data_IF_831838449289
#
_entry.id   IF_831838449289
#
_cell.length_a   1.000
_cell.length_b   1.000
_cell.length_c   1.000
_cell.angle_alpha   90.00
_cell.angle_beta   90.00
_cell.angle_gamma   90.00
#
_symmetry.space_group_name_H-M   'P 1'
#
loop_
_entity.id
_entity.type
_entity.pdbx_description
1 polymer ?
#
# COMPACT_ATOMS: atom_id res chain seq x y z
N UNK A 1 2.84 3.49 -21.31
CA UNK A 1 3.65 2.68 -20.97
C UNK A 1 3.60 1.22 -21.53
N UNK A 2 2.33 0.84 -21.15
CA UNK A 2 2.02 -0.36 -21.35
C UNK A 2 1.77 -0.72 -22.85
N UNK A 3 0.85 0.40 -23.85
CA UNK A 3 0.79 0.20 -25.22
C UNK A 3 1.87 -0.32 -25.75
N UNK A 4 2.76 0.86 -25.24
CA UNK A 4 4.71 1.06 -25.82
C UNK A 4 5.07 -0.51 -25.24
N UNK A 5 5.18 -0.82 -24.22
CA UNK A 5 5.93 -1.85 -24.24
C UNK A 5 4.97 -3.49 -25.05
N UNK A 6 3.92 -3.11 -25.35
CA UNK A 6 3.28 -4.03 -26.11
C UNK A 6 3.54 -4.00 -27.50
N UNK A 7 3.90 -2.75 -28.03
CA UNK A 7 3.99 -2.64 -29.46
C UNK A 7 5.52 -3.00 -29.64
N UNK A 8 6.82 -3.39 -28.35
CA UNK A 8 8.02 -3.32 -28.97
C UNK A 8 8.67 -4.64 -28.10
N UNK A 9 7.10 -5.19 -27.89
CA UNK A 9 7.44 -6.51 -26.98
C UNK A 9 6.72 -7.79 -27.71
N UNK A 10 5.60 -7.58 -28.65
CA UNK A 10 4.46 -8.73 -28.84
C UNK A 10 5.46 -9.39 -29.49
N UNK A 11 4.83 -10.93 -29.56
CA UNK A 11 5.20 -11.74 -29.61
C UNK A 11 6.52 -12.74 -29.95
N UNK A 12 7.51 -11.67 -28.42
CA UNK A 12 8.57 -12.52 -27.83
C UNK A 12 8.02 -13.15 -26.78
N UNK A 13 8.84 -14.18 -26.15
CA UNK A 13 9.06 -14.79 -25.32
C UNK A 13 9.76 -14.58 -23.88
N UNK A 14 9.27 -14.92 -22.72
CA UNK A 14 9.65 -14.23 -21.29
C UNK A 14 9.59 -15.48 -20.91
N UNK A 15 11.00 -14.88 -19.32
CA UNK A 15 10.66 -15.88 -18.57
C UNK A 15 10.91 -15.14 -17.22
N UNK A 16 10.14 -15.89 -15.69
CA UNK A 16 10.44 -15.10 -14.87
C UNK A 16 11.73 -15.07 -14.33
N UNK A 17 11.79 -13.54 -13.86
CA UNK A 17 13.69 -13.51 -13.85
C UNK A 17 14.41 -12.79 -14.83
N UNK A 18 13.86 -12.80 -15.90
CA UNK A 18 14.12 -12.57 -17.06
C UNK A 18 14.33 -10.73 -16.91
N UNK A 19 15.57 -10.13 -17.11
CA UNK A 19 16.28 -8.62 -16.70
C UNK A 19 15.99 -8.14 -18.33
N UNK A 20 15.73 -6.93 -18.70
CA UNK A 20 15.18 -6.15 -20.29
C UNK A 20 15.07 -4.66 -19.84
N UNK A 21 15.68 -4.31 -20.94
CA UNK A 21 15.61 -3.07 -21.37
C UNK A 21 14.90 -2.06 -22.11
N UNK A 22 13.84 -1.21 -21.48
CA UNK A 22 12.78 -0.89 -22.52
C UNK A 22 12.83 0.93 -22.24
N UNK A 23 12.71 1.28 -23.38
CA UNK A 23 12.69 2.79 -23.90
C UNK A 23 11.46 3.18 -23.71
N UNK A 24 10.83 4.01 -23.51
CA UNK A 24 9.87 5.34 -23.41
C UNK A 24 9.24 5.97 -23.75
N UNK A 25 8.82 6.93 -24.38
CA UNK A 25 8.98 8.29 -24.56
C UNK A 25 9.98 9.13 -24.69
N UNK A 26 11.31 8.27 -25.70
CA UNK A 26 12.33 9.05 -26.00
C UNK A 26 13.27 9.11 -24.68
N UNK A 27 12.84 8.89 -23.69
CA UNK A 27 13.54 9.14 -22.19
C UNK A 27 14.45 7.82 -22.24
N UNK A 28 14.92 8.46 -20.88
CA UNK A 28 16.04 7.13 -20.21
C UNK A 28 15.74 5.80 -20.69
N UNK A 29 16.50 4.92 -21.01
CA UNK A 29 16.28 3.27 -20.84
C UNK A 29 16.22 2.60 -19.42
N UNK A 30 15.02 2.44 -19.49
CA UNK A 30 14.34 1.30 -18.11
C UNK A 30 14.81 0.00 -17.96
N UNK A 31 15.59 -0.43 -16.71
CA UNK A 31 15.54 -1.59 -16.68
C UNK A 31 14.26 -2.47 -16.03
N UNK A 32 14.06 -3.23 -16.33
CA UNK A 32 12.79 -3.83 -15.99
C UNK A 32 13.55 -5.84 -15.62
N UNK A 33 13.08 -6.23 -14.48
CA UNK A 33 12.73 -7.98 -14.01
C UNK A 33 11.59 -8.59 -14.54
N UNK A 34 11.42 -9.45 -15.17
CA UNK A 34 10.21 -10.21 -15.39
C UNK A 34 9.95 -10.43 -14.07
N UNK A 35 8.84 -10.55 -12.86
CA UNK A 35 8.74 -10.91 -11.67
C UNK A 35 7.90 -11.86 -11.44
N UNK A 36 6.70 -12.51 -12.40
CA UNK A 36 5.92 -13.08 -12.91
C UNK A 36 5.02 -12.86 -13.71
N UNK A 37 4.87 -14.43 -13.90
CA UNK A 37 3.76 -14.74 -15.48
C UNK A 37 2.65 -15.65 -15.16
N UNK A 38 1.85 -15.63 -15.86
CA UNK A 38 0.15 -15.78 -15.66
C UNK A 38 0.03 -16.28 -17.06
N UNK A 39 -0.17 -17.48 -17.68
CA UNK A 39 -0.36 -17.68 -19.18
C UNK A 39 -1.64 -18.01 -18.92
N UNK A 40 -2.39 -18.27 -20.24
CA UNK A 40 -3.80 -19.39 -20.65
C UNK A 40 -3.43 -20.14 -22.10
N UNK A 41 -3.51 -21.39 -20.87
CA UNK A 41 -3.03 -22.32 -22.16
C UNK A 41 -3.85 -22.09 -23.48
N UNK A 42 -3.64 -21.46 -24.54
CA UNK A 42 -3.99 -21.71 -25.91
C UNK A 42 -4.78 -23.31 -26.57
N UNK A 43 -3.86 -24.24 -25.94
CA UNK A 43 -3.56 -26.09 -26.44
C UNK A 43 -4.90 -26.53 -25.79
N UNK A 44 -5.41 -26.30 -24.54
CA UNK A 44 -6.63 -26.75 -23.83
C UNK A 44 -7.34 -26.44 -24.92
N UNK A 45 -7.67 -25.21 -25.68
CA UNK A 45 -8.93 -24.58 -26.86
C UNK A 45 -9.18 -25.70 -27.95
N UNK A 46 -7.89 -26.33 -28.27
CA UNK A 46 -7.84 -27.68 -29.28
C UNK A 46 -8.86 -29.29 -28.94
N UNK A 47 -9.13 -29.22 -27.42
CA UNK A 47 -9.73 -30.93 -26.97
C UNK A 47 -11.09 -30.37 -27.52
N UNK A 48 -12.22 -31.25 -28.21
CA UNK A 48 -13.25 -31.14 -27.97
C UNK A 48 -14.35 -30.76 -27.31
N UNK A 49 -13.95 -31.38 -26.24
CA UNK A 49 -14.73 -31.74 -24.35
C UNK A 49 -15.05 -30.01 -24.01
N UNK A 50 -14.07 -29.15 -24.54
CA UNK A 50 -14.20 -27.59 -23.95
C UNK A 50 -14.78 -26.49 -25.07
N UNK A 51 -15.25 -27.31 -26.50
CA UNK A 51 -15.94 -26.54 -27.01
C UNK A 51 -17.79 -25.83 -26.61
N UNK A 52 -17.72 -27.04 -25.71
CA UNK A 52 -18.95 -26.02 -25.46
C UNK A 52 -18.82 -25.50 -23.66
N UNK A 53 -17.87 -25.36 -23.39
CA UNK A 53 -17.30 -24.20 -22.23
C UNK A 53 -17.16 -23.17 -23.08
N UNK A 54 -16.26 -22.80 -24.09
CA UNK A 54 -16.65 -21.75 -25.01
C UNK A 54 -17.73 -21.11 -25.76
N UNK A 55 -18.87 -22.04 -25.77
CA UNK A 55 -20.16 -21.64 -26.23
C UNK A 55 -20.73 -20.54 -25.09
N UNK A 56 -20.35 -21.17 -23.30
CA UNK A 56 -20.65 -20.55 -22.78
C UNK A 56 -20.41 -19.34 -22.29
N UNK A 57 -19.07 -18.57 -22.72
CA UNK A 57 -18.50 -17.13 -22.52
C UNK A 57 -17.40 -17.32 -21.12
N UNK A 58 -17.41 -18.26 -20.91
CA UNK A 58 -16.08 -18.21 -19.94
C UNK A 58 -14.50 -18.46 -20.32
N UNK A 59 -13.82 -17.23 -19.75
CA UNK A 59 -12.61 -17.11 -20.04
C UNK A 59 -11.68 -18.12 -19.54
N UNK A 60 -10.93 -18.75 -19.97
CA UNK A 60 -10.17 -19.55 -19.38
C UNK A 60 -8.97 -18.90 -18.42
N UNK A 61 -9.47 -19.59 -17.04
CA UNK A 61 -8.29 -19.10 -15.70
C UNK A 61 -7.16 -18.50 -16.28
N UNK A 62 -6.03 -17.99 -15.76
CA UNK A 62 -4.71 -17.75 -16.46
C UNK A 62 -4.07 -18.58 -15.23
N UNK A 63 -3.12 -19.38 -15.52
CA UNK A 63 -2.17 -20.10 -14.40
C UNK A 63 -0.91 -19.48 -14.95
N UNK A 64 -0.20 -19.47 -13.35
CA UNK A 64 1.06 -19.01 -13.13
C UNK A 64 2.07 -20.07 -14.16
N UNK A 65 2.80 -19.06 -14.64
CA UNK A 65 4.26 -20.52 -15.55
C UNK A 65 5.56 -19.64 -15.26
N UNK A 66 6.44 -20.29 -15.61
CA UNK A 66 7.85 -19.46 -15.13
C UNK A 66 8.15 -19.11 -16.90
N UNK A 67 7.94 -19.57 -17.97
CA UNK A 67 7.81 -19.09 -19.14
C UNK A 67 6.61 -18.77 -20.03
N UNK A 68 6.49 -17.60 -20.91
CA UNK A 68 5.24 -17.90 -21.55
C UNK A 68 5.22 -16.63 -22.68
N UNK A 69 4.39 -16.67 -23.90
CA UNK A 69 4.77 -15.73 -25.03
C UNK A 69 3.67 -14.38 -24.69
N UNK A 70 4.59 -13.28 -25.00
CA UNK A 70 3.80 -12.02 -25.26
C UNK A 70 2.98 -11.87 -26.53
N UNK A 71 2.02 -11.71 -26.21
CA UNK A 71 0.74 -11.59 -27.46
C UNK A 71 0.11 -9.81 -27.11
N UNK A 72 -0.44 -9.34 -28.33
CA UNK A 72 -0.95 -8.12 -28.03
C UNK A 72 -1.87 -7.48 -27.24
N UNK A 73 -2.53 -8.31 -26.94
CA UNK A 73 -3.75 -8.41 -25.43
C UNK A 73 -2.82 -9.15 -24.09
N UNK A 74 -2.05 -9.30 -24.38
CA UNK A 74 -1.17 -9.30 -22.51
C UNK A 74 -1.52 -8.02 -22.25
N UNK A 75 -2.27 -8.27 -20.88
CA UNK A 75 -2.15 -7.35 -19.45
C UNK A 75 -0.79 -7.23 -18.85
N UNK A 76 0.17 -5.88 -19.14
CA UNK A 76 0.86 -5.94 -18.50
C UNK A 76 0.76 -5.08 -17.40
N UNK A 77 1.45 -5.14 -16.11
CA UNK A 77 1.23 -4.48 -14.59
C UNK A 77 2.74 -4.63 -14.56
N UNK A 78 3.19 -3.23 -14.25
CA UNK A 78 4.11 -2.64 -13.74
C UNK A 78 4.55 -2.22 -12.10
N UNK A 79 5.54 -2.31 -11.55
CA UNK A 79 5.74 -2.49 -10.28
C UNK A 79 6.94 -1.56 -10.14
N UNK A 80 6.98 -0.96 -9.36
CA UNK A 80 8.02 0.06 -8.79
C UNK A 80 9.23 -0.92 -8.04
N UNK A 81 10.61 -0.89 -8.34
CA UNK A 81 11.74 -1.54 -7.47
C UNK A 81 12.12 -0.42 -6.43
N UNK A 82 11.99 -1.50 -5.47
CA UNK A 82 12.64 -1.20 -3.90
C UNK A 82 13.48 0.21 -4.40
N UNK A 83 14.66 0.02 -4.52
CA UNK A 83 15.36 1.44 -4.58
C UNK A 83 14.70 2.39 -5.80
N UNK A 84 14.13 2.08 -6.62
CA UNK A 84 14.01 3.41 -7.57
C UNK A 84 13.51 4.34 -7.06
N UNK A 85 13.46 5.67 -7.75
CA UNK A 85 12.75 7.29 -7.69
C UNK A 85 11.91 7.33 -8.59
N UNK A 86 11.46 6.22 -9.21
CA UNK A 86 10.21 6.18 -10.17
C UNK A 86 8.63 6.68 -9.40
N UNK A 87 8.00 7.47 -10.03
CA UNK A 87 6.47 7.73 -9.98
C UNK A 87 5.85 7.17 -10.79
N UNK A 88 5.56 5.69 -10.36
CA UNK A 88 4.21 4.70 -11.72
C UNK A 88 2.90 5.61 -11.72
N UNK A 89 2.59 5.79 -12.91
CA UNK A 89 0.95 6.66 -12.37
C UNK A 89 0.19 5.73 -13.60
N UNK A 90 -1.05 5.56 -13.24
CA UNK A 90 -2.18 5.02 -13.75
C UNK A 90 -1.84 3.66 -13.92
N UNK A 91 -3.19 3.20 -14.20
CA UNK A 91 -3.99 1.86 -13.78
C UNK A 91 -3.13 0.59 -14.36
N UNK A 92 -2.24 0.42 -15.26
CA UNK A 92 -1.00 -0.46 -14.93
C UNK A 92 -0.19 -0.86 -14.13
N UNK A 93 -0.40 0.46 -12.95
CA UNK A 93 0.63 -0.73 -11.64
C UNK A 93 0.12 -1.31 -11.26
N UNK A 94 0.98 -2.59 -11.22
CA UNK A 94 0.90 -3.19 -10.29
C UNK A 94 -0.13 -3.35 -9.12
N UNK A 95 -0.81 -4.15 -8.64
CA UNK A 95 -1.52 -4.02 -7.07
C UNK A 95 -0.22 -4.00 -5.95
N UNK A 96 0.57 -3.18 -5.88
CA UNK A 96 0.97 -3.27 -4.88
C UNK A 96 0.01 -3.51 -3.36
N UNK A 97 0.80 -4.53 -2.93
CA UNK A 97 0.03 -5.64 -2.32
C UNK A 97 -0.06 -4.76 -0.77
N UNK A 98 -0.30 -4.15 -0.59
CA UNK A 98 -0.79 -3.29 0.74
C UNK A 98 -1.04 -4.37 1.88
N UNK A 99 0.18 -4.55 2.93
CA UNK A 99 0.20 -5.10 4.06
C UNK A 99 -0.94 -4.28 4.47
N UNK A 100 -1.93 -5.17 5.35
CA UNK A 100 -2.62 -4.20 6.03
C UNK A 100 -2.74 -4.11 6.69
N UNK A 101 -2.51 -2.62 7.11
CA UNK A 101 -2.42 -1.75 8.18
C UNK A 101 -3.16 -2.02 9.12
N UNK A 102 -4.50 -2.60 9.36
CA UNK A 102 -4.79 -3.62 10.13
C UNK A 102 -4.50 -4.98 10.35
N UNK A 103 -4.52 -5.37 11.67
CA UNK A 103 -4.48 -6.35 12.21
C UNK A 103 -6.32 -7.56 11.74
N UNK A 104 -6.18 -7.98 10.90
CA UNK A 104 -7.10 -9.22 10.63
C UNK A 104 -8.33 -9.31 11.59
N UNK A 105 -7.53 -10.08 12.98
CA UNK A 105 -8.12 -10.14 14.37
C UNK A 105 -9.08 -8.77 14.84
N UNK A 106 -8.99 -7.42 14.29
CA UNK A 106 -9.38 -6.07 14.95
C UNK A 106 -10.83 -6.16 15.44
N UNK A 107 -11.13 -7.02 16.63
CA UNK A 107 -12.19 -7.50 17.42
C UNK A 107 -12.64 -6.00 18.29
N UNK A 108 -13.14 -5.05 17.90
CA UNK A 108 -13.82 -4.08 18.62
C UNK A 108 -14.07 -4.38 20.04
N UNK A 109 -14.94 -5.26 20.47
CA UNK A 109 -15.22 -5.87 21.92
C UNK A 109 -13.87 -6.59 22.69
N UNK A 110 -13.03 -6.76 21.95
CA UNK A 110 -11.81 -7.31 22.59
C UNK A 110 -10.70 -6.82 22.63
N UNK A 111 -10.36 -5.29 22.48
CA UNK A 111 -9.62 -4.44 22.83
C UNK A 111 -10.09 -3.81 23.98
N UNK A 112 -11.02 -4.49 24.79
CA UNK A 112 -11.37 -4.05 26.37
C UNK A 112 -10.95 -2.73 26.81
N UNK A 113 -11.40 -1.53 26.21
CA UNK A 113 -12.14 -0.34 26.24
C UNK A 113 -12.93 0.16 26.63
N UNK A 114 -13.60 -0.35 28.09
CA UNK A 114 -14.94 -0.25 28.90
C UNK A 114 -15.32 1.27 28.66
N UNK A 115 -16.74 1.67 27.83
CA UNK A 115 -17.24 2.72 27.96
C UNK A 115 -16.72 3.72 27.34
N UNK A 116 -16.21 3.74 26.34
CA UNK A 116 -15.63 4.56 25.30
C UNK A 116 -15.75 4.24 23.92
N UNK A 117 -16.37 2.95 23.49
CA UNK A 117 -16.63 2.27 22.41
C UNK A 117 -17.22 3.40 21.08
N UNK A 118 -18.22 5.02 21.54
CA UNK A 118 -18.93 5.67 20.70
C UNK A 118 -17.74 6.33 20.54
N UNK A 119 -16.93 7.30 21.53
CA UNK A 119 -15.51 7.82 20.99
C UNK A 119 -14.16 7.06 20.16
N UNK A 120 -14.06 5.50 20.27
CA UNK A 120 -13.39 5.06 19.70
C UNK A 120 -13.91 4.86 18.50
N UNK A 121 -15.38 4.50 18.29
CA UNK A 121 -15.50 4.19 17.02
C UNK A 121 -15.59 5.90 15.76
N UNK A 122 -15.63 7.09 16.64
CA UNK A 122 -15.77 7.92 15.54
C UNK A 122 -14.32 8.58 15.75
N UNK A 123 -13.48 7.99 16.30
CA UNK A 123 -11.94 8.45 15.73
C UNK A 123 -11.56 7.23 15.03
N UNK A 124 -11.83 5.83 14.73
CA UNK A 124 -11.69 5.26 13.90
C UNK A 124 -12.38 5.33 12.38
N UNK A 125 -13.44 5.86 12.27
CA UNK A 125 -14.47 6.33 11.17
C UNK A 125 -13.88 7.23 10.59
N UNK A 126 -13.15 8.52 11.64
CA UNK A 126 -12.86 9.65 10.73
C UNK A 126 -11.31 9.54 10.36
N UNK A 127 -10.32 8.70 11.41
CA UNK A 127 -8.86 8.75 10.87
C UNK A 127 -8.84 7.64 9.90
N UNK A 128 -9.04 6.64 10.01
CA UNK A 128 -8.87 5.42 9.44
C UNK A 128 -9.75 5.10 8.20
N UNK A 129 -11.13 5.23 8.34
CA UNK A 129 -11.59 5.08 7.21
C UNK A 129 -11.01 4.89 5.95
N UNK A 130 -10.58 6.21 5.44
CA UNK A 130 -9.63 6.46 3.72
C UNK A 130 -8.80 5.38 4.08
N UNK A 131 -7.96 4.71 5.20
CA UNK A 131 -7.03 3.50 4.92
C UNK A 131 -7.40 2.41 4.71
N UNK A 132 -8.61 1.87 4.80
CA UNK A 132 -10.04 0.76 5.10
C UNK A 132 -10.40 0.32 3.77
N UNK A 133 -10.81 1.89 3.13
CA UNK A 133 -11.48 2.14 1.59
C UNK A 133 -10.28 1.41 0.72
N UNK A 134 -10.88 0.92 -0.44
CA UNK A 134 -9.54 0.41 -1.55
C UNK A 134 -9.19 2.21 -2.28
N UNK A 135 -7.64 2.24 -2.31
CA UNK A 135 -7.56 3.50 -3.07
C UNK A 135 -7.66 4.16 -4.60
N UNK A 136 -8.38 3.22 -4.96
CA UNK A 136 -9.31 3.78 -6.22
C UNK A 136 -9.99 5.27 -6.06
N UNK A 137 -10.89 4.39 -4.38
CA UNK A 137 -11.95 4.98 -4.20
C UNK A 137 -11.32 6.31 -3.47
N UNK A 138 -10.39 6.05 -2.74
CA UNK A 138 -9.93 7.29 -2.29
C UNK A 138 -9.49 8.50 -3.10
N UNK A 139 -8.82 8.07 -4.09
CA UNK A 139 -7.77 8.61 -4.98
C UNK A 139 -9.26 9.36 -5.87
N UNK A 140 -9.99 8.82 -6.09
CA UNK A 140 -11.46 9.11 -7.03
C UNK A 140 -12.18 10.47 -5.97
N UNK A 141 -12.46 9.88 -4.63
CA UNK A 141 -13.04 11.30 -3.78
C UNK A 141 -11.72 12.15 -3.08
N UNK A 142 -10.93 12.30 -3.94
CA UNK A 142 -9.64 13.35 -3.49
C UNK A 142 -9.05 13.47 -2.01
N UNK A 143 -9.93 12.38 -1.03
CA UNK A 143 -9.32 12.36 0.22
C UNK A 143 -8.11 12.08 0.58
N UNK A 144 -7.73 13.63 1.72
CA UNK A 144 -6.42 13.57 2.39
C UNK A 144 -6.46 12.25 3.25
N UNK A 145 -5.45 11.73 3.70
CA UNK A 145 -5.48 10.58 4.86
C UNK A 145 -4.83 11.55 6.10
N UNK A 146 -5.69 10.78 6.98
CA UNK A 146 -5.70 12.15 8.57
C UNK A 146 -3.94 11.05 9.11
N UNK A 147 -3.36 12.37 9.47
CA UNK A 147 -2.06 12.78 9.74
C UNK A 147 -1.43 12.17 11.29
N UNK A 148 -2.64 12.69 11.68
CA UNK A 148 -2.24 12.11 13.56
C UNK A 148 -3.66 12.37 14.22
N UNK A 149 -3.68 12.69 15.21
CA UNK A 149 -4.99 12.32 16.60
C UNK A 149 -4.37 13.09 17.74
N UNK A 150 -5.30 13.81 18.07
CA UNK A 150 -5.08 14.72 19.50
C UNK A 150 -5.94 14.08 20.21
N UNK A 151 -5.40 13.31 21.33
CA UNK A 151 -6.16 13.19 22.32
C UNK A 151 -6.07 14.53 23.91
N UNK A 152 -7.31 14.77 24.12
CA UNK A 152 -7.75 15.42 25.30
C UNK A 152 -8.53 15.34 26.35
N UNK A 153 -8.56 16.26 27.46
CA UNK A 153 -9.45 15.96 28.55
C UNK A 153 -8.89 15.47 30.19
N UNK A 154 -9.30 15.73 31.02
CA UNK A 154 -9.24 15.27 32.24
C UNK A 154 -8.39 13.77 32.02
N UNK A 155 -7.73 14.26 33.25
CA UNK A 155 -6.70 13.01 34.25
C UNK A 155 -7.68 11.68 34.35
N UNK A 156 -7.32 10.42 33.88
CA UNK A 156 -7.80 9.06 34.26
C UNK A 156 -9.01 8.74 33.67
N UNK A 157 -9.30 9.94 32.29
CA UNK A 157 -10.61 9.53 30.67
C UNK A 157 -9.80 8.22 29.88
N UNK A 158 -9.09 7.60 30.04
CA UNK A 158 -8.07 6.42 29.57
C UNK A 158 -7.66 6.96 28.55
N UNK A 159 -7.21 8.73 28.15
CA UNK A 159 -6.27 8.74 27.04
C UNK A 159 -5.18 8.04 26.46
N UNK A 160 -4.25 7.31 27.27
CA UNK A 160 -2.99 6.84 26.99
C UNK A 160 -3.52 5.61 27.15
N UNK A 161 -4.80 4.73 27.64
CA UNK A 161 -5.00 3.22 26.67
C UNK A 161 -5.34 3.29 25.36
N UNK A 162 -6.64 4.18 25.30
CA UNK A 162 -6.63 4.62 23.77
C UNK A 162 -5.71 4.65 23.09
N UNK A 163 -4.58 5.44 22.91
CA UNK A 163 -3.37 5.57 21.95
C UNK A 163 -2.88 4.74 21.47
N UNK A 164 -2.12 2.94 22.54
CA UNK A 164 -1.90 2.44 23.43
C UNK A 164 -2.73 1.47 22.12
N UNK A 165 -3.81 0.78 22.13
CA UNK A 165 -4.66 0.32 21.49
C UNK A 165 -4.64 0.39 20.35
N UNK A 166 -4.93 1.81 19.57
CA UNK A 166 -4.85 2.19 18.38
C UNK A 166 -3.61 1.53 17.90
N UNK A 167 -2.53 1.93 18.52
CA UNK A 167 -0.97 1.46 18.27
C UNK A 167 -0.98 0.28 17.69
N UNK A 168 -1.32 -0.68 18.99
CA UNK A 168 -1.69 -2.38 18.60
C UNK A 168 -2.40 -2.83 17.78
N UNK A 169 -3.63 -1.84 17.34
CA UNK A 169 -4.60 -2.33 15.90
C UNK A 169 -3.89 -1.56 14.58
N UNK A 170 -3.24 -0.94 14.64
CA UNK A 170 -2.49 -0.75 13.26
C UNK A 170 -1.60 -1.33 12.73
N UNK A 171 -1.30 -2.46 13.51
CA UNK A 171 -0.27 -3.35 12.88
C UNK A 171 1.25 -2.48 12.50
N UNK A 172 1.42 -1.31 12.71
CA UNK A 172 2.64 -0.60 12.35
C UNK A 172 3.22 0.15 13.56
N UNK A 173 4.19 0.27 13.44
CA UNK A 173 5.16 0.44 14.29
C UNK A 173 4.83 1.24 15.52
N UNK A 174 4.72 0.60 16.39
CA UNK A 174 4.33 1.49 18.16
C UNK A 174 4.55 2.49 18.00
N UNK A 175 3.43 3.17 18.55
CA UNK A 175 3.12 4.91 19.02
C UNK A 175 4.01 5.57 19.84
N UNK A 176 4.96 6.22 19.10
CA UNK A 176 5.95 6.45 19.62
C UNK A 176 5.40 7.91 20.95
N UNK A 177 4.64 7.37 22.03
CA UNK A 177 4.40 7.84 22.88
C UNK A 177 5.89 9.01 23.91
N UNK A 178 5.15 10.47 23.25
CA UNK A 178 6.46 11.86 23.94
C UNK A 178 5.60 12.32 24.66
N UNK A 179 5.68 12.79 26.00
CA UNK A 179 6.12 13.75 27.09
C UNK A 179 5.99 14.88 26.84
N UNK A 180 4.90 16.10 26.90
CA UNK A 180 5.22 17.27 26.48
C UNK A 180 6.63 18.12 26.78
N UNK A 181 6.82 18.06 28.35
CA UNK A 181 7.86 17.83 28.96
C UNK A 181 9.06 17.39 28.27
N UNK A 182 9.06 16.58 28.00
CA UNK A 182 10.83 15.51 27.38
C UNK A 182 11.06 16.33 25.92
N UNK A 183 10.10 17.31 25.57
CA UNK A 183 10.27 17.94 24.09
C UNK A 183 10.81 19.59 24.31
N UNK A 184 10.96 19.75 25.89
CA UNK A 184 11.26 20.87 26.29
C UNK A 184 12.75 21.11 26.49
N UNK A 185 13.78 21.68 25.65
CA UNK A 185 14.81 22.15 26.33
C UNK A 185 15.36 23.59 26.57
N UNK A 186 16.43 22.80 27.28
CA UNK A 186 16.55 24.73 28.15
C UNK A 186 17.43 25.68 27.53
N UNK A 187 18.12 25.19 26.41
CA UNK A 187 18.60 26.04 25.64
C UNK A 187 18.09 26.54 24.12
N UNK A 188 17.98 27.17 23.49
CA UNK A 188 17.71 27.73 22.34
C UNK A 188 17.92 26.61 21.28
N UNK A 189 16.69 26.50 20.48
CA UNK A 189 16.73 25.74 19.75
C UNK A 189 16.89 24.19 19.90
N UNK A 190 17.13 23.67 21.36
CA UNK A 190 17.22 22.72 21.66
C UNK A 190 15.89 21.83 21.50
N UNK A 191 14.71 22.49 21.84
CA UNK A 191 13.25 21.74 21.27
C UNK A 191 12.88 21.64 20.02
N UNK A 192 12.86 22.54 18.94
CA UNK A 192 12.78 22.17 17.45
C UNK A 192 13.84 21.02 17.31
N UNK A 193 15.37 20.85 17.77
CA UNK A 193 16.20 19.73 17.46
C UNK A 193 15.25 18.38 18.07
N UNK A 194 15.00 18.43 18.66
CA UNK A 194 14.12 16.95 19.86
C UNK A 194 12.80 16.76 18.89
N UNK A 195 12.12 17.82 18.64
CA UNK A 195 10.64 17.54 17.85
C UNK A 195 11.61 17.18 15.88
N UNK A 196 12.29 17.28 15.96
CA UNK A 196 12.72 16.85 14.27
C UNK A 196 13.28 15.65 13.86
N UNK A 197 14.10 15.74 15.21
CA UNK A 197 14.54 13.72 15.50
C UNK A 197 13.31 13.20 15.66
N UNK A 198 12.56 13.29 16.40
CA UNK A 198 11.52 12.40 16.55
C UNK A 198 10.63 12.37 15.35
N UNK A 199 10.85 13.14 14.43
CA UNK A 199 10.16 12.79 13.40
C UNK A 199 10.58 12.33 12.36
N UNK A 200 12.11 12.08 12.32
CA UNK A 200 13.34 11.92 11.42
C UNK A 200 12.54 10.17 10.94
N UNK A 201 12.60 9.16 11.46
CA UNK A 201 12.64 7.99 11.43
C UNK A 201 11.14 7.95 10.99
N UNK A 202 10.42 9.12 10.99
CA UNK A 202 9.29 8.43 10.51
C UNK A 202 9.09 9.41 8.75
N UNK A 203 9.77 10.11 8.52
CA UNK A 203 10.21 11.09 7.21
C UNK A 203 11.16 10.02 6.30
N UNK A 204 11.63 8.91 6.93
CA UNK A 204 12.44 8.21 6.46
C UNK A 204 12.05 7.15 5.91
N UNK A 205 11.12 6.38 6.63
CA UNK A 205 10.16 5.24 6.28
C UNK A 205 9.27 6.01 5.33
N UNK A 206 8.65 7.06 5.06
CA UNK A 206 7.98 7.29 4.22
C UNK A 206 8.61 7.73 2.64
N UNK A 207 9.54 7.74 3.03
CA UNK A 207 10.09 7.64 1.32
C UNK A 207 10.54 6.58 1.25
N UNK A 208 10.89 5.52 2.12
CA UNK A 208 11.25 4.23 1.73
C UNK A 208 9.78 3.43 1.55
N UNK A 209 8.56 3.58 1.55
CA UNK A 209 7.89 2.38 1.64
C UNK A 209 6.61 3.45 0.56
N UNK A 210 6.69 4.79 0.58
CA UNK A 210 5.55 5.51 -0.23
C UNK A 210 4.25 5.57 -0.69
N UNK A 211 3.91 4.56 0.92
CA UNK A 211 3.09 4.27 1.52
C UNK A 211 2.36 5.29 2.85
N UNK A 212 1.02 5.30 2.85
CA UNK A 212 0.17 6.55 4.01
C UNK A 212 0.96 5.92 5.34
N UNK A 213 1.82 5.23 5.48
CA UNK A 213 1.43 4.48 7.00
C UNK A 213 1.56 5.13 8.20
N UNK A 214 2.29 6.54 8.07
CA UNK A 214 2.93 7.26 8.95
C UNK A 214 1.25 7.67 9.84
N UNK A 215 0.79 7.74 10.99
CA UNK A 215 0.04 8.38 11.62
C UNK A 215 0.22 8.51 13.11
N UNK A 216 0.17 9.72 13.17
CA UNK A 216 0.47 10.13 14.57
C UNK A 216 -0.17 10.27 16.14
N UNK A 217 -0.15 9.88 17.26
CA UNK A 217 -0.95 9.71 18.13
C UNK A 217 -0.22 10.68 19.38
N UNK A 218 -0.99 11.95 19.71
CA UNK A 218 -0.75 13.18 20.09
C UNK A 218 -1.15 13.41 21.55
N UNK A 219 -0.91 13.20 22.65
CA UNK A 219 -1.19 13.00 23.89
C UNK A 219 -1.29 14.76 24.67
N UNK A 220 -2.39 14.69 25.00
CA UNK A 220 -2.14 16.31 26.06
C UNK A 220 -3.44 16.48 26.96
#
# INVERSE_FOLDING_TARGET
MTKEFLLQFSGQAFTVGQQLAFSFLDKKLLGLVVKSLKAVDVTALSQPADLNAIKAGQDAKPKETKMGRCLGDTTVQFEKAENSSLNLVGKSKGKVSRQSVFSPDCDFQKMGIGGMDNEFSVIFRRAFASRVFPPEVVEQLGCKHVKGILLYGPPGMGKTLMAHQIGTMLNACEPKIVNGPQVLGKNVGESEANIRRLFADAEEEEKLVNSIDHFFIVLI
#
